data_IF_604922810147
#
_entry.id   IF_604922810147
#
_cell.length_a   1.000
_cell.length_b   1.000
_cell.length_c   1.000
_cell.angle_alpha   90.00
_cell.angle_beta   90.00
_cell.angle_gamma   90.00
#
_symmetry.space_group_name_H-M   'P 1'
#
loop_
_entity.id
_entity.type
_entity.pdbx_description
1 polymer ?
#
# COMPACT_ATOMS: atom_id res chain seq x y z
N UNK A 1 -60.60 13.44 -9.09
CA UNK A 1 -60.59 11.61 -8.59
C UNK A 1 -59.90 10.79 -9.56
N UNK A 2 -59.00 10.34 -9.51
CA UNK A 2 -58.32 9.35 -10.58
C UNK A 2 -58.22 9.81 -12.02
N UNK A 3 -56.73 9.88 -12.17
CA UNK A 3 -55.56 9.50 -11.86
C UNK A 3 -55.20 8.15 -13.08
N UNK A 4 -54.30 8.40 -13.91
CA UNK A 4 -53.83 7.39 -14.57
C UNK A 4 -52.35 8.04 -15.33
N UNK A 5 -51.21 7.38 -14.83
CA UNK A 5 -49.63 7.90 -15.08
C UNK A 5 -49.33 8.46 -16.39
N UNK A 6 -48.43 9.24 -16.63
CA UNK A 6 -47.90 9.80 -17.59
C UNK A 6 -46.44 8.81 -18.07
N UNK A 7 -46.15 8.27 -18.97
CA UNK A 7 -45.25 7.57 -19.23
C UNK A 7 -44.05 8.70 -18.99
N UNK A 8 -42.52 7.89 -18.79
CA UNK A 8 -41.37 8.37 -18.41
C UNK A 8 -40.61 7.13 -18.74
N UNK A 9 -39.69 7.08 -20.26
CA UNK A 9 -38.79 6.05 -20.22
C UNK A 9 -37.61 7.06 -19.84
N UNK A 10 -36.76 5.99 -19.47
CA UNK A 10 -35.23 6.68 -19.49
C UNK A 10 -34.74 5.50 -18.27
N UNK A 11 -33.57 4.97 -19.03
CA UNK A 11 -32.57 4.56 -18.50
C UNK A 11 -32.11 3.55 -17.41
N UNK A 12 -32.65 2.23 -18.28
CA UNK A 12 -31.87 0.94 -17.81
C UNK A 12 -30.39 1.40 -17.33
N UNK A 13 -29.74 1.41 -16.29
CA UNK A 13 -28.61 1.27 -15.72
C UNK A 13 -27.79 0.66 -15.74
N UNK A 14 -27.09 -0.42 -16.35
CA UNK A 14 -26.29 -1.40 -16.65
C UNK A 14 -25.82 -1.04 -15.16
N UNK A 15 -25.57 -1.99 -14.54
CA UNK A 15 -24.34 -2.70 -13.38
C UNK A 15 -22.90 -2.87 -13.86
N UNK A 16 -22.22 -2.15 -13.46
CA UNK A 16 -20.67 -2.89 -13.98
C UNK A 16 -20.03 -2.93 -12.36
N UNK A 17 -20.33 -3.98 -12.24
CA UNK A 17 -19.19 -5.16 -10.97
C UNK A 17 -19.65 -6.14 -11.05
N UNK A 18 -19.39 -7.19 -12.32
CA UNK A 18 -18.46 -8.52 -12.32
C UNK A 18 -17.20 -8.51 -11.67
N UNK A 19 -17.00 -8.37 -9.97
CA UNK A 19 -16.08 -8.67 -9.74
C UNK A 19 -15.80 -10.49 -10.13
N UNK A 20 -15.22 -10.94 -10.60
CA UNK A 20 -14.63 -11.96 -11.41
C UNK A 20 -14.16 -12.78 -9.76
N UNK A 21 -14.74 -13.04 -8.71
CA UNK A 21 -14.43 -13.98 -8.00
C UNK A 21 -13.73 -14.79 -8.37
N UNK A 22 -12.15 -14.45 -8.68
CA UNK A 22 -11.29 -15.53 -9.30
C UNK A 22 -10.96 -16.44 -8.16
N UNK A 23 -10.88 -17.89 -8.62
CA UNK A 23 -11.56 -18.88 -7.65
C UNK A 23 -9.92 -19.61 -8.01
N UNK A 24 -9.27 -18.66 -7.07
CA UNK A 24 -8.03 -18.83 -6.98
C UNK A 24 -7.22 -20.33 -7.35
N UNK A 25 -7.87 -21.38 -6.66
CA UNK A 25 -7.79 -23.09 -6.91
C UNK A 25 -8.31 -23.34 -8.52
N UNK A 26 -8.50 -22.63 -9.29
CA UNK A 26 -8.68 -23.15 -10.86
C UNK A 26 -7.89 -22.68 -11.37
N UNK A 27 -7.02 -21.61 -11.47
CA UNK A 27 -6.01 -20.61 -11.81
C UNK A 27 -5.13 -22.21 -12.10
N UNK A 28 -4.16 -21.87 -13.70
CA UNK A 28 -2.86 -23.00 -13.91
C UNK A 28 -2.12 -22.25 -13.20
N UNK A 29 -0.93 -23.32 -13.12
CA UNK A 29 0.72 -22.69 -12.20
C UNK A 29 0.62 -21.27 -12.83
N UNK A 30 1.05 -21.54 -14.33
CA UNK A 30 1.54 -20.02 -15.05
C UNK A 30 0.79 -18.68 -14.59
N UNK A 31 -0.59 -18.45 -14.14
CA UNK A 31 -1.44 -17.68 -14.22
C UNK A 31 -1.02 -17.02 -12.40
N UNK A 32 -1.17 -18.63 -11.80
CA UNK A 32 -0.58 -17.94 -10.41
C UNK A 32 0.57 -17.59 -10.24
N UNK A 33 1.70 -17.71 -11.41
CA UNK A 33 2.95 -17.18 -10.92
C UNK A 33 3.41 -15.82 -11.86
N UNK A 34 2.33 -15.06 -12.33
CA UNK A 34 1.97 -13.91 -12.85
C UNK A 34 1.40 -13.18 -11.74
N UNK A 35 0.29 -13.91 -10.91
CA UNK A 35 -0.53 -13.03 -9.94
C UNK A 35 0.50 -12.93 -9.18
N UNK A 36 1.71 -13.59 -8.82
CA UNK A 36 2.44 -13.43 -7.61
C UNK A 36 3.08 -12.25 -7.77
N UNK A 37 3.65 -12.35 -9.06
CA UNK A 37 4.99 -10.97 -9.74
C UNK A 37 4.20 -9.88 -9.47
N UNK A 38 2.78 -9.61 -10.03
CA UNK A 38 1.99 -8.54 -9.89
C UNK A 38 2.04 -8.47 -8.00
N UNK A 39 1.66 -9.00 -7.38
CA UNK A 39 1.57 -8.81 -5.66
C UNK A 39 3.43 -8.18 -5.12
N UNK A 40 3.87 -9.11 -6.01
CA UNK A 40 5.67 -8.50 -5.24
C UNK A 40 5.61 -7.01 -6.25
N UNK A 41 5.48 -6.44 -7.33
CA UNK A 41 5.21 -5.21 -7.59
C UNK A 41 4.32 -4.20 -6.90
N UNK A 42 3.32 -4.89 -6.76
CA UNK A 42 1.76 -3.98 -5.63
C UNK A 42 3.37 -3.64 -3.97
N UNK A 43 3.28 -4.82 -3.78
CA UNK A 43 3.23 -4.76 -1.84
C UNK A 43 4.62 -3.37 -2.19
N UNK A 44 6.20 -4.17 -3.23
CA UNK A 44 6.92 -2.90 -3.28
C UNK A 44 6.48 -1.41 -3.07
N UNK A 45 5.84 -1.18 -4.20
CA UNK A 45 5.14 0.11 -4.74
C UNK A 45 4.09 0.63 -3.39
N UNK A 46 3.37 -0.04 -2.53
CA UNK A 46 3.06 0.47 -1.43
C UNK A 46 4.18 0.65 0.02
N UNK A 47 4.98 -0.69 -0.07
CA UNK A 47 5.79 -0.22 0.87
C UNK A 47 6.72 1.16 0.96
N UNK A 48 7.19 1.56 -0.74
CA UNK A 48 8.11 2.74 -1.02
C UNK A 48 7.01 3.39 -0.36
N UNK A 49 5.91 4.10 -0.73
CA UNK A 49 4.56 4.70 -0.30
C UNK A 49 4.49 5.18 0.60
N UNK A 50 4.86 4.29 1.94
CA UNK A 50 4.63 4.34 2.98
C UNK A 50 5.76 4.49 4.02
N UNK A 51 6.57 4.21 3.25
CA UNK A 51 8.04 4.89 3.83
C UNK A 51 8.03 6.34 3.74
N UNK A 52 7.46 6.74 2.53
CA UNK A 52 7.89 7.91 1.82
C UNK A 52 6.82 8.77 2.43
N UNK A 53 5.66 8.61 3.29
CA UNK A 53 4.41 9.08 3.88
C UNK A 53 5.12 9.58 5.58
N UNK A 54 5.43 8.18 5.83
CA UNK A 54 6.60 8.55 7.57
C UNK A 54 7.65 9.43 7.09
N UNK A 55 8.30 9.67 6.14
CA UNK A 55 9.48 10.87 6.36
C UNK A 55 8.65 11.87 6.18
N UNK A 56 7.68 12.35 5.64
CA UNK A 56 6.79 13.50 5.30
C UNK A 56 5.92 13.98 7.17
N UNK A 57 5.47 12.21 7.50
CA UNK A 57 5.45 12.50 8.70
C UNK A 57 6.03 13.21 9.77
N UNK A 58 7.28 12.85 9.97
CA UNK A 58 8.36 12.84 11.02
C UNK A 58 7.86 14.59 10.89
N UNK A 59 8.72 14.98 9.62
CA UNK A 59 8.91 16.33 9.09
C UNK A 59 7.75 17.64 9.36
N UNK A 60 6.08 16.61 9.52
CA UNK A 60 5.00 17.77 9.97
C UNK A 60 5.00 17.50 11.26
N UNK A 61 5.61 16.71 11.61
CA UNK A 61 6.10 16.59 13.41
C UNK A 61 6.59 17.49 13.86
N UNK A 62 8.02 17.62 13.34
CA UNK A 62 9.37 17.93 13.75
C UNK A 62 8.73 19.81 13.79
N UNK A 63 8.10 20.20 12.38
CA UNK A 63 7.49 21.52 11.98
C UNK A 63 6.65 22.20 13.00
N UNK A 64 5.35 21.24 13.42
CA UNK A 64 4.75 20.76 14.76
C UNK A 64 5.57 22.02 16.07
N UNK A 65 5.97 20.66 16.59
CA UNK A 65 7.28 21.13 17.38
C UNK A 65 8.17 22.07 17.34
N UNK A 66 8.35 22.58 16.38
CA UNK A 66 8.83 24.20 16.08
C UNK A 66 8.22 25.48 16.18
N UNK A 67 6.48 25.42 16.06
CA UNK A 67 5.61 26.58 15.92
C UNK A 67 5.52 26.33 17.83
N UNK A 68 5.41 25.00 18.37
CA UNK A 68 5.18 25.36 19.62
C UNK A 68 5.97 25.88 20.67
N UNK A 69 7.53 25.31 20.00
CA UNK A 69 8.50 25.94 20.85
C UNK A 69 9.12 27.38 20.58
N UNK A 70 8.52 27.50 19.24
CA UNK A 70 8.60 29.62 18.74
C UNK A 70 7.26 30.07 19.69
N UNK A 71 6.32 30.00 19.91
CA UNK A 71 5.35 30.34 21.55
C UNK A 71 5.85 30.50 22.42
N UNK A 72 7.39 30.04 22.63
CA UNK A 72 7.48 30.27 23.90
C UNK A 72 8.72 31.33 23.98
N UNK A 73 9.07 31.65 22.63
CA UNK A 73 9.87 33.07 22.78
C UNK A 73 9.62 34.19 22.75
N UNK A 74 10.35 35.10 22.77
CA UNK A 74 9.45 36.91 23.16
C UNK A 74 9.76 37.29 21.91
N UNK A 75 9.22 38.41 21.61
CA UNK A 75 9.70 39.54 20.82
C UNK A 75 10.99 40.34 21.49
N UNK A 76 11.90 39.96 20.39
CA UNK A 76 13.18 41.14 21.19
C UNK A 76 14.18 40.08 21.36
N UNK A 77 14.06 38.51 21.48
CA UNK A 77 14.66 37.49 21.60
C UNK A 77 16.00 37.49 20.79
N UNK A 78 17.36 37.20 21.38
CA UNK A 78 18.23 36.99 20.05
C UNK A 78 18.20 35.32 19.67
N UNK A 79 18.04 35.14 18.47
CA UNK A 79 18.29 33.81 17.70
C UNK A 79 19.21 33.76 16.77
N UNK A 80 19.84 32.68 16.62
CA UNK A 80 20.58 32.39 15.29
C UNK A 80 20.21 31.77 14.17
N UNK A 81 19.88 32.35 13.04
CA UNK A 81 19.22 31.99 11.89
C UNK A 81 20.83 31.51 11.08
N UNK A 82 20.60 30.12 10.20
CA UNK A 82 21.59 29.56 9.83
C UNK A 82 21.43 29.96 8.77
N UNK A 83 22.12 30.62 7.77
CA UNK A 83 22.21 31.20 6.44
C UNK A 83 23.12 29.76 5.82
N UNK A 84 24.02 29.30 5.77
CA UNK A 84 24.40 28.26 5.38
C UNK A 84 24.36 26.70 6.66
N UNK A 85 24.70 25.60 5.83
CA UNK A 85 24.94 24.56 6.80
C UNK A 85 26.15 24.55 7.64
N UNK A 86 27.04 25.79 7.72
CA UNK A 86 28.08 26.01 8.24
C UNK A 86 28.19 27.26 8.88
N UNK A 87 27.39 28.40 8.51
CA UNK A 87 27.45 29.59 9.11
C UNK A 87 25.87 30.35 9.99
N UNK A 88 25.95 30.94 10.66
CA UNK A 88 24.43 31.06 11.35
C UNK A 88 24.52 32.84 11.35
N UNK A 89 24.09 33.97 11.03
CA UNK A 89 24.08 34.89 11.88
C UNK A 89 23.11 35.15 13.09
N UNK A 90 23.61 36.16 13.38
CA UNK A 90 22.28 36.68 14.84
C UNK A 90 21.17 37.41 14.19
N UNK A 91 20.54 37.73 14.92
CA UNK A 91 19.49 38.28 14.50
C UNK A 91 18.32 38.44 15.77
N UNK A 92 17.17 39.56 16.07
CA UNK A 92 16.39 39.20 16.90
C UNK A 92 15.10 38.93 16.56
N UNK A 93 14.04 38.27 16.97
CA UNK A 93 12.47 38.23 16.59
C UNK A 93 11.89 39.00 16.54
N UNK A 94 11.31 39.71 15.52
CA UNK A 94 10.26 40.79 15.60
C UNK A 94 8.46 40.33 15.94
N UNK A 95 8.52 39.25 15.53
CA UNK A 95 7.40 38.57 15.53
C UNK A 95 7.36 37.52 16.07
N UNK A 96 6.32 37.22 17.13
CA UNK A 96 6.00 35.97 18.03
C UNK A 96 4.42 35.13 17.83
N UNK A 97 4.05 35.98 17.28
CA UNK A 97 2.49 35.53 17.00
C UNK A 97 2.27 35.23 15.59
N UNK A 98 2.87 35.59 14.79
CA UNK A 98 2.43 34.66 13.37
C UNK A 98 3.57 34.21 12.81
N UNK A 99 3.38 33.11 12.19
CA UNK A 99 4.11 32.21 11.42
C UNK A 99 4.17 31.90 10.19
N UNK A 100 4.61 31.40 9.10
CA UNK A 100 4.75 31.44 7.49
C UNK A 100 4.47 30.23 6.88
N UNK A 101 3.63 29.68 7.17
CA UNK A 101 3.14 27.84 6.14
C UNK A 101 3.46 28.11 4.94
N UNK A 102 4.24 27.02 4.63
CA UNK A 102 4.28 26.45 2.93
C UNK A 102 2.85 25.67 2.87
N UNK A 103 1.73 25.95 2.08
CA UNK A 103 0.90 25.33 1.98
C UNK A 103 1.00 24.24 0.74
N UNK A 104 2.10 24.16 -0.37
CA UNK A 104 2.26 24.03 -1.82
C UNK A 104 2.08 24.62 -2.34
N UNK A 105 2.50 24.03 -3.90
CA UNK A 105 3.23 24.81 -4.81
C UNK A 105 3.26 26.42 -5.09
N UNK A 106 4.50 26.14 -3.79
CA UNK A 106 5.17 27.64 -3.98
C UNK A 106 4.60 28.90 -3.79
N UNK A 107 3.30 28.75 -2.68
CA UNK A 107 2.41 29.69 -2.01
C UNK A 107 2.79 29.30 -0.75
N UNK A 108 3.11 30.58 -0.06
CA UNK A 108 2.69 31.11 1.29
C UNK A 108 2.09 31.47 2.20
N UNK A 109 1.33 31.36 3.68
CA UNK A 109 0.20 31.65 4.11
C UNK A 109 0.84 32.12 5.09
N UNK A 110 0.43 33.58 5.61
CA UNK A 110 0.83 34.29 7.30
C UNK A 110 -0.68 33.46 8.00
N UNK A 111 -0.18 32.66 9.07
CA UNK A 111 -1.13 31.96 10.19
C UNK A 111 -0.82 32.51 11.45
N UNK A 112 -2.07 32.78 12.42
CA UNK A 112 -1.47 32.78 13.72
C UNK A 112 -0.66 31.68 14.10
N UNK A 113 -0.33 31.21 15.43
CA UNK A 113 0.27 30.28 16.22
C UNK A 113 -0.67 29.38 16.39
N UNK A 114 -1.63 29.92 16.79
CA UNK A 114 -2.80 29.15 16.86
C UNK A 114 -4.03 28.24 15.52
N UNK A 115 -3.80 28.96 14.61
CA UNK A 115 -4.17 28.10 13.95
C UNK A 115 -3.06 27.54 12.88
N UNK A 116 -2.13 28.18 13.09
CA UNK A 116 -0.70 26.79 12.67
C UNK A 116 -1.10 25.54 13.73
N UNK A 117 -1.14 25.54 14.87
CA UNK A 117 -1.28 24.08 15.36
C UNK A 117 -2.23 23.93 14.44
N UNK A 118 -3.74 23.95 14.66
CA UNK A 118 -4.75 23.76 13.95
C UNK A 118 -4.65 22.74 12.81
N UNK A 119 -3.99 23.86 11.96
CA UNK A 119 -3.13 23.04 10.40
C UNK A 119 -2.01 22.24 10.69
N UNK A 120 -1.35 21.75 11.31
CA UNK A 120 -0.29 20.89 11.33
C UNK A 120 -1.31 19.77 12.07
N UNK A 121 -2.07 20.07 13.19
CA UNK A 121 -2.53 18.43 13.73
C UNK A 121 -3.77 17.99 12.82
N UNK A 122 -4.48 19.00 12.06
CA UNK A 122 -5.54 18.61 11.03
C UNK A 122 -4.76 17.65 9.90
N UNK A 123 -3.22 18.16 9.41
CA UNK A 123 -2.97 17.47 8.08
C UNK A 123 -2.09 16.25 8.56
N UNK A 124 -1.27 16.19 9.70
CA UNK A 124 -0.90 15.18 11.13
C UNK A 124 -1.96 13.86 10.99
N UNK A 125 -3.29 14.23 11.41
CA UNK A 125 -4.45 13.32 11.27
C UNK A 125 -4.60 12.98 9.75
N UNK A 126 -4.84 13.87 8.80
CA UNK A 126 -4.97 13.63 7.57
C UNK A 126 -4.27 12.08 6.70
N UNK A 127 -3.06 12.80 7.18
CA UNK A 127 -1.68 11.94 6.75
C UNK A 127 -1.79 10.54 7.40
N UNK A 128 -2.29 10.21 8.74
CA UNK A 128 -2.36 9.38 9.46
C UNK A 128 -3.20 8.37 8.89
N UNK A 129 -4.40 8.82 8.47
CA UNK A 129 -5.39 8.27 7.78
C UNK A 129 -4.93 7.45 6.94
N UNK A 130 -4.23 8.53 6.13
CA UNK A 130 -4.04 8.03 4.58
C UNK A 130 -2.97 6.45 4.75
N UNK A 131 -1.66 6.89 6.10
CA UNK A 131 -1.25 5.68 6.07
C UNK A 131 -1.86 4.90 6.41
N UNK A 132 -2.87 4.80 7.43
CA UNK A 132 -4.01 3.34 7.95
C UNK A 132 -4.41 2.65 6.70
N UNK A 133 -4.87 3.63 6.06
CA UNK A 133 -5.58 3.04 4.67
C UNK A 133 -4.51 1.98 3.72
N UNK A 134 -3.19 2.67 3.48
CA UNK A 134 -2.20 1.64 2.84
C UNK A 134 -1.82 0.47 3.90
N UNK A 135 -1.69 1.15 4.99
CA UNK A 135 -1.43 -0.50 5.58
C UNK A 135 -2.26 -1.06 5.92
N UNK A 136 -3.29 -1.20 5.76
CA UNK A 136 -4.42 -2.27 5.56
C UNK A 136 -4.44 -2.76 3.93
N UNK A 137 -4.06 -2.10 3.05
CA UNK A 137 -4.02 -2.65 1.82
C UNK A 137 -3.25 -3.77 1.92
N UNK A 138 -1.73 -3.34 2.32
CA UNK A 138 -0.43 -3.71 2.71
C UNK A 138 -0.89 -5.29 3.21
N UNK A 139 -1.61 -5.20 4.54
CA UNK A 139 -2.17 -6.49 5.27
C UNK A 139 -2.79 -7.32 4.72
N UNK A 140 -3.65 -6.83 3.52
CA UNK A 140 -4.74 -7.95 2.54
C UNK A 140 -3.71 -8.66 2.00
N UNK A 141 -2.79 -7.61 1.13
CA UNK A 141 -2.45 -8.15 0.12
C UNK A 141 -1.31 -9.19 0.04
N UNK A 142 -0.62 -8.44 1.50
CA UNK A 142 0.34 -10.11 2.19
C UNK A 142 -0.30 -11.30 2.56
N UNK A 143 -1.45 -11.31 2.89
CA UNK A 143 -2.55 -12.38 2.88
C UNK A 143 -2.80 -12.59 1.67
N UNK A 144 -2.92 -12.33 0.67
CA UNK A 144 -3.27 -13.09 -0.49
C UNK A 144 -2.21 -13.65 -1.24
N UNK A 145 -1.06 -13.18 -0.66
CA UNK A 145 0.53 -13.34 -1.80
C UNK A 145 0.63 -14.60 -1.05
N UNK A 146 0.05 -14.54 0.60
CA UNK A 146 0.54 -15.97 1.53
C UNK A 146 -0.31 -17.03 1.11
N UNK A 147 -1.60 -16.75 0.55
CA UNK A 147 -2.37 -17.70 0.01
C UNK A 147 -1.70 -18.57 -1.34
N UNK A 148 -1.63 -17.68 -2.19
CA UNK A 148 -0.88 -17.80 -3.42
C UNK A 148 0.01 -19.43 -3.39
N UNK A 149 1.18 -18.46 -2.51
CA UNK A 149 2.03 -19.83 -2.25
C UNK A 149 1.71 -20.67 -1.65
N UNK A 150 0.76 -20.57 -0.78
CA UNK A 150 0.25 -22.05 0.26
C UNK A 150 -0.47 -23.27 -1.06
N UNK A 151 -1.20 -22.37 -2.28
CA UNK A 151 -1.70 -23.37 -3.21
C UNK A 151 -0.89 -24.11 -4.27
N UNK A 152 0.20 -22.51 -4.46
CA UNK A 152 1.13 -23.41 -5.53
C UNK A 152 2.26 -24.19 -4.89
N UNK A 153 2.22 -24.56 -3.82
CA UNK A 153 2.89 -25.59 -3.04
C UNK A 153 2.24 -26.60 -2.83
N UNK A 154 1.06 -26.99 -2.89
CA UNK A 154 0.28 -27.59 -2.87
C UNK A 154 -0.03 -28.37 -4.05
N UNK A 155 0.07 -27.75 -4.91
CA UNK A 155 -0.08 -28.29 -6.50
C UNK A 155 0.97 -28.76 -7.07
N UNK A 156 2.08 -27.85 -6.39
CA UNK A 156 3.36 -29.00 -6.74
C UNK A 156 3.78 -30.10 -6.13
N UNK A 157 3.46 -30.29 -5.05
CA UNK A 157 3.05 -31.71 -4.26
C UNK A 157 2.37 -32.20 -4.87
N UNK A 158 1.42 -31.74 -5.60
CA UNK A 158 0.40 -33.46 -5.82
C UNK A 158 0.57 -33.50 -7.30
N UNK A 159 1.59 -33.04 -8.12
CA UNK A 159 2.09 -33.28 -9.56
C UNK A 159 3.31 -33.73 -9.48
N UNK A 160 4.13 -33.55 -7.89
CA UNK A 160 5.28 -34.58 -7.78
C UNK A 160 4.97 -36.03 -7.28
N UNK A 161 4.01 -36.62 -6.36
CA UNK A 161 2.92 -37.47 -5.91
C UNK A 161 2.43 -38.14 -7.39
N UNK A 162 1.74 -37.31 -7.88
CA UNK A 162 0.99 -38.50 -9.25
C UNK A 162 2.43 -38.67 -10.60
N UNK A 163 3.62 -38.09 -10.57
CA UNK A 163 5.03 -38.61 -10.99
C UNK A 163 5.70 -39.58 -10.83
N UNK A 164 5.66 -39.57 -9.20
CA UNK A 164 5.79 -40.73 -8.01
C UNK A 164 5.04 -42.30 -8.58
N UNK A 165 3.84 -41.82 -8.20
CA UNK A 165 2.67 -43.05 -8.85
C UNK A 165 2.92 -43.24 -10.01
N UNK A 166 2.86 -43.02 -11.62
CA UNK A 166 3.30 -42.81 -12.30
C UNK A 166 4.93 -43.83 -12.86
N UNK A 167 5.75 -44.10 -12.00
CA UNK A 167 7.38 -44.83 -12.12
C UNK A 167 6.80 -45.73 -11.37
N UNK A 168 6.07 -46.18 -10.70
CA UNK A 168 6.20 -46.97 -9.61
C UNK A 168 5.18 -48.15 -10.65
N UNK A 169 4.08 -47.75 -11.06
CA UNK A 169 3.43 -48.79 -12.00
C UNK A 169 4.14 -49.25 -13.45
N UNK A 170 4.64 -48.70 -13.75
CA UNK A 170 5.67 -49.66 -15.38
C UNK A 170 5.52 -50.89 -14.78
N UNK A 171 5.25 -52.01 -15.84
CA UNK A 171 5.04 -53.56 -15.59
C UNK A 171 6.53 -54.25 -15.95
N UNK A 172 7.17 -54.68 -15.02
CA UNK A 172 8.11 -55.22 -15.05
C UNK A 172 7.25 -56.86 -15.31
N UNK A 173 7.16 -56.80 -17.07
CA UNK A 173 6.56 -58.26 -17.60
C UNK A 173 7.48 -59.38 -17.53
N UNK A 174 7.58 -59.70 -16.44
CA UNK A 174 8.44 -61.15 -16.62
C UNK A 174 8.86 -62.04 -17.89
N UNK A 175 9.99 -61.86 -18.29
CA UNK A 175 10.55 -63.18 -19.44
C UNK A 175 10.58 -64.47 -18.50
N UNK A 176 9.61 -65.16 -18.24
CA UNK A 176 10.17 -66.47 -17.58
C UNK A 176 9.36 -67.37 -18.68
N UNK A 177 10.50 -68.14 -19.23
CA UNK A 177 10.41 -69.39 -19.64
C UNK A 177 8.65 -70.03 -20.75
N UNK A 178 9.60 -69.74 -21.95
CA UNK A 178 8.93 -70.95 -23.06
C UNK A 178 10.27 -71.84 -22.94
N UNK A 179 9.98 -73.55 -22.61
CA UNK A 179 10.95 -74.74 -22.55
C UNK A 179 10.35 -75.11 -24.01
N UNK A 180 11.03 -76.22 -24.19
CA UNK A 180 11.12 -77.23 -25.62
C UNK A 180 10.94 -76.81 -26.84
N UNK A 181 11.92 -76.87 -27.55
CA UNK A 181 11.87 -77.44 -28.46
C UNK A 181 13.32 -77.68 -29.56
N UNK A 182 13.97 -79.15 -29.37
CA UNK A 182 13.74 -80.43 -30.47
C UNK A 182 14.98 -80.30 -31.28
N UNK A 183 16.19 -80.59 -31.26
CA UNK A 183 17.37 -80.97 -32.23
C UNK A 183 18.95 -80.68 -32.11
#
# INVERSE_FOLDING_TARGET
MNGTQIASAKGETETPNNAQVINVNQLSMEEIHNLQEQMDNELEFFGESYQQLREVQQKLHSSSEAVVKMCLNKAGQDVLIPLTSSMYVPGALSDVSNVLIDIGTGYHVQMSMNDAKDFFSRKLENLSQQMEKIQNILMEKQKIKRYLIEILQTKVQEALHLQQQQKANSPMTSGTASKSDID
#
